data_IF_508580242480
#
_entry.id   IF_508580242480
#
_cell.length_a   1.000
_cell.length_b   1.000
_cell.length_c   1.000
_cell.angle_alpha   90.00
_cell.angle_beta   90.00
_cell.angle_gamma   90.00
#
_symmetry.space_group_name_H-M   'P 1'
#
loop_
_entity.id
_entity.type
_entity.pdbx_description
1 polymer ?
#
# COMPACT_ATOMS: atom_id res chain seq x y z
N UNK A 1 -0.37 -9.83 -36.01
CA UNK A 1 -0.31 -10.75 -34.65
C UNK A 1 0.24 -10.28 -33.26
N UNK A 2 1.72 -10.05 -33.77
CA UNK A 2 2.39 -9.82 -32.76
C UNK A 2 1.57 -8.57 -31.90
N UNK A 3 1.57 -7.58 -32.48
CA UNK A 3 0.90 -5.58 -31.71
C UNK A 3 -0.67 -5.92 -31.42
N UNK A 4 -1.45 -7.08 -31.78
CA UNK A 4 -2.72 -7.43 -30.98
C UNK A 4 -2.34 -7.98 -30.02
N UNK A 5 -1.22 -9.22 -29.87
CA UNK A 5 -0.57 -9.62 -28.70
C UNK A 5 -0.55 -8.72 -27.59
N UNK A 6 0.69 -7.89 -27.88
CA UNK A 6 0.77 -6.98 -27.05
C UNK A 6 -0.09 -6.29 -26.43
N UNK A 7 -1.23 -5.89 -27.19
CA UNK A 7 -2.23 -5.22 -26.70
C UNK A 7 -3.11 -5.72 -25.60
N UNK A 8 -3.37 -6.85 -26.07
CA UNK A 8 -3.93 -7.22 -25.16
C UNK A 8 -3.70 -7.80 -23.83
N UNK A 9 -1.81 -8.46 -24.17
CA UNK A 9 -1.20 -9.12 -22.88
C UNK A 9 -0.93 -7.20 -21.86
N UNK A 10 -0.74 -6.09 -22.23
CA UNK A 10 -0.60 -4.98 -21.89
C UNK A 10 -2.14 -4.63 -21.27
N UNK A 11 -3.23 -4.73 -21.86
CA UNK A 11 -4.74 -4.51 -21.41
C UNK A 11 -5.05 -5.29 -20.23
N UNK A 12 -4.44 -6.73 -20.17
CA UNK A 12 -4.80 -8.06 -19.14
C UNK A 12 -4.08 -7.57 -18.31
N UNK A 13 -2.59 -7.17 -17.70
CA UNK A 13 -2.01 -6.79 -16.76
C UNK A 13 -2.64 -5.37 -15.88
N UNK A 14 -2.90 -4.55 -16.74
CA UNK A 14 -3.53 -3.22 -16.38
C UNK A 14 -5.12 -3.17 -15.65
N UNK A 15 -5.60 -4.28 -16.40
CA UNK A 15 -7.43 -4.93 -15.41
C UNK A 15 -6.67 -5.69 -14.30
N UNK A 16 -6.12 -6.40 -14.68
CA UNK A 16 -5.05 -7.25 -12.73
C UNK A 16 -5.12 -6.58 -11.75
N UNK A 17 -4.11 -5.36 -12.17
CA UNK A 17 -3.13 -4.41 -11.39
C UNK A 17 -4.63 -3.58 -10.48
N UNK A 18 -5.49 -3.08 -11.59
CA UNK A 18 -6.64 -1.98 -11.36
C UNK A 18 -7.64 -2.86 -10.46
N UNK A 19 -7.82 -3.85 -10.75
CA UNK A 19 -8.45 -4.96 -9.80
C UNK A 19 -8.00 -5.64 -8.43
N UNK A 20 -6.89 -5.21 -8.58
CA UNK A 20 -6.20 -5.41 -6.88
C UNK A 20 -6.09 -4.04 -6.13
N UNK A 21 -5.94 -2.92 -6.80
CA UNK A 21 -5.93 -1.87 -6.23
C UNK A 21 -7.26 -1.45 -5.68
N UNK A 22 -8.56 -1.58 -6.47
CA UNK A 22 -9.66 -1.64 -5.85
C UNK A 22 -9.93 -2.20 -4.65
N UNK A 23 -9.84 -3.75 -4.91
CA UNK A 23 -9.77 -4.93 -4.08
C UNK A 23 -9.44 -3.90 -2.18
N UNK A 24 -8.11 -3.54 -2.66
CA UNK A 24 -7.17 -3.09 -1.36
C UNK A 24 -8.23 -1.43 -0.94
N UNK A 25 -8.48 -0.51 -2.25
CA UNK A 25 -9.19 0.07 -1.25
C UNK A 25 -10.65 0.14 -1.03
N UNK A 26 -11.59 -0.93 -1.10
CA UNK A 26 -12.72 -1.52 -0.49
C UNK A 26 -12.45 -1.85 1.02
N UNK A 27 -11.33 -2.88 0.81
CA UNK A 27 -10.65 -3.53 2.49
C UNK A 27 -10.34 -2.70 3.43
N UNK A 28 -9.35 -1.52 2.98
CA UNK A 28 -9.54 -0.44 3.70
C UNK A 28 -11.12 0.63 3.97
N UNK A 29 -11.32 0.97 3.13
CA UNK A 29 -12.55 1.94 3.31
C UNK A 29 -11.66 3.31 2.92
N UNK A 30 -12.05 4.17 2.32
CA UNK A 30 -11.44 5.67 2.12
C UNK A 30 -11.89 6.33 2.99
N UNK A 31 -12.21 6.20 4.28
CA UNK A 31 -12.41 7.27 5.37
C UNK A 31 -11.16 6.79 6.47
N UNK A 32 -10.51 6.31 6.08
CA UNK A 32 -8.88 6.88 6.96
C UNK A 32 -8.12 7.75 7.01
N UNK A 33 -7.53 8.33 8.04
CA UNK A 33 -6.78 9.35 7.92
C UNK A 33 -5.39 9.63 9.03
N UNK A 34 -4.25 9.50 8.27
CA UNK A 34 -2.98 9.58 9.36
C UNK A 34 -2.77 10.82 9.78
N UNK A 35 -2.37 10.88 10.91
CA UNK A 35 -1.86 12.63 11.21
C UNK A 35 -0.50 12.12 12.11
N UNK A 36 0.70 13.06 11.46
CA UNK A 36 1.76 12.82 12.05
C UNK A 36 2.61 14.14 11.83
N UNK A 37 3.35 14.27 13.00
CA UNK A 37 4.14 15.28 13.01
C UNK A 37 4.98 15.42 11.91
N UNK A 38 5.64 16.30 11.18
CA UNK A 38 6.17 16.68 10.70
C UNK A 38 7.73 16.28 10.14
N UNK A 39 7.93 15.62 9.19
CA UNK A 39 9.56 15.75 9.58
C UNK A 39 10.73 16.45 9.93
N UNK A 40 11.55 16.57 10.93
CA UNK A 40 12.21 17.66 11.06
C UNK A 40 13.18 17.32 10.03
N UNK A 41 14.29 18.64 10.20
CA UNK A 41 15.32 18.91 9.06
C UNK A 41 16.59 18.05 9.48
N UNK A 42 16.29 17.17 10.62
CA UNK A 42 17.48 16.49 11.07
C UNK A 42 16.60 14.80 11.18
N UNK A 43 15.70 14.47 10.87
CA UNK A 43 14.93 13.44 11.04
C UNK A 43 14.74 12.86 12.49
N UNK A 44 14.41 14.01 13.50
CA UNK A 44 13.85 13.84 14.47
C UNK A 44 12.71 13.66 14.57
N UNK A 45 11.76 12.76 14.84
CA UNK A 45 10.44 12.63 14.79
C UNK A 45 10.29 13.21 16.20
N UNK A 46 9.26 14.34 15.80
CA UNK A 46 8.66 15.38 16.85
C UNK A 46 7.36 14.92 17.41
N UNK A 47 7.15 14.70 18.78
CA UNK A 47 5.75 13.87 19.77
C UNK A 47 4.97 14.81 19.40
N UNK A 48 3.56 14.72 19.36
CA UNK A 48 2.49 15.33 19.60
C UNK A 48 2.12 15.40 20.82
N UNK A 49 1.64 16.63 21.05
CA UNK A 49 1.38 17.26 22.62
C UNK A 49 0.79 16.15 23.03
N UNK A 50 0.93 15.95 24.53
CA UNK A 50 -0.23 15.00 25.41
C UNK A 50 -1.18 15.64 25.45
N UNK A 51 -2.37 14.59 25.59
CA UNK A 51 -3.20 14.93 25.20
C UNK A 51 -4.44 15.13 23.81
N UNK A 52 -3.70 15.04 22.62
CA UNK A 52 -4.17 14.95 20.87
C UNK A 52 -5.19 14.37 20.98
N UNK A 53 -5.32 12.90 21.78
CA UNK A 53 -6.26 11.84 21.04
C UNK A 53 -7.27 12.34 21.51
N UNK A 54 -7.70 13.00 22.81
CA UNK A 54 -9.24 13.19 23.42
C UNK A 54 -9.32 14.78 23.20
N UNK A 55 -8.35 15.53 22.05
CA UNK A 55 -8.45 16.46 21.20
C UNK A 55 -10.01 16.25 19.25
N UNK A 56 -9.00 15.01 19.33
CA UNK A 56 -9.02 14.19 18.20
C UNK A 56 -10.61 13.60 17.20
N UNK A 57 -11.06 12.96 19.23
CA UNK A 57 -12.13 12.54 19.39
C UNK A 57 -13.24 13.76 19.52
N UNK A 58 -12.97 15.02 19.75
CA UNK A 58 -14.08 15.86 19.82
C UNK A 58 -14.49 16.14 18.54
N UNK A 59 -13.84 15.81 17.53
CA UNK A 59 -14.34 15.87 15.90
C UNK A 59 -15.50 15.32 15.90
N UNK A 60 -16.62 15.78 16.00
CA UNK A 60 -17.99 15.10 15.30
C UNK A 60 -17.70 14.25 14.55
N UNK A 61 -17.18 14.08 13.20
CA UNK A 61 -17.49 13.58 12.05
C UNK A 61 -16.47 11.95 12.24
N UNK A 62 -15.46 12.43 13.51
CA UNK A 62 -14.31 11.06 13.99
C UNK A 62 -15.42 10.03 14.40
N UNK A 63 -15.18 9.08 13.68
CA UNK A 63 -15.70 7.60 14.50
C UNK A 63 -14.93 6.70 15.84
N UNK A 64 -13.77 6.68 15.24
CA UNK A 64 -12.61 5.90 15.62
C UNK A 64 -11.33 6.46 15.91
N UNK A 65 -10.81 6.50 16.84
CA UNK A 65 -9.28 7.16 16.47
C UNK A 65 -8.24 6.42 17.47
N UNK A 66 -6.99 6.25 17.03
CA UNK A 66 -6.00 5.54 17.66
C UNK A 66 -4.51 6.07 17.57
N UNK A 67 -3.39 5.95 18.79
CA UNK A 67 -2.76 6.74 18.63
C UNK A 67 -1.54 5.52 18.63
N UNK A 68 -0.40 5.69 18.02
CA UNK A 68 1.01 4.65 17.66
C UNK A 68 1.84 5.76 18.27
N UNK A 69 3.28 5.19 19.44
CA UNK A 69 4.20 6.22 19.33
C UNK A 69 5.52 5.42 18.68
N UNK A 70 6.15 5.69 18.55
CA UNK A 70 7.16 5.18 17.32
C UNK A 70 8.70 4.90 18.17
N UNK A 71 9.39 4.49 18.51
CA UNK A 71 10.56 4.26 19.73
C UNK A 71 11.39 3.53 18.84
N UNK A 72 12.88 3.79 19.05
CA UNK A 72 13.90 3.23 18.92
C UNK A 72 14.40 2.27 19.86
N UNK A 73 13.79 1.36 20.43
CA UNK A 73 13.62 -0.02 21.04
C UNK A 73 14.07 -0.76 20.12
N UNK A 74 15.24 -1.65 20.45
CA UNK A 74 16.09 -2.48 19.14
C UNK A 74 15.62 -3.80 19.64
N UNK A 75 15.04 -4.34 18.57
CA UNK A 75 14.64 -5.52 18.20
C UNK A 75 15.50 -7.06 18.11
N UNK A 76 15.66 -7.65 18.48
CA UNK A 76 16.79 -8.67 18.77
C UNK A 76 15.23 -10.25 18.84
N UNK A 77 16.12 -11.29 17.81
CA UNK A 77 15.23 -12.43 18.01
C UNK A 77 16.18 -13.43 19.15
N UNK A 78 17.42 -12.69 19.71
CA UNK A 78 18.30 -13.52 20.45
C UNK A 78 19.21 -12.75 21.44
N UNK A 79 19.84 -12.71 22.47
CA UNK A 79 20.42 -12.67 22.89
C UNK A 79 22.33 -12.45 22.58
N UNK A 80 22.09 -13.65 21.47
CA UNK A 80 23.19 -14.02 20.87
C UNK A 80 23.55 -12.94 19.60
N UNK A 81 22.74 -12.41 19.03
CA UNK A 81 22.63 -11.17 18.19
C UNK A 81 22.92 -10.05 18.65
N UNK A 82 24.08 -9.15 18.15
CA UNK A 82 24.87 -7.85 18.21
C UNK A 82 23.99 -6.84 18.32
N UNK A 83 23.76 -6.04 19.46
CA UNK A 83 23.10 -4.61 19.55
C UNK A 83 23.37 -3.76 17.99
N UNK A 84 24.61 -4.08 17.35
CA UNK A 84 24.99 -3.63 15.91
C UNK A 84 23.76 -4.20 14.74
N UNK A 85 23.42 -5.67 14.64
CA UNK A 85 22.82 -6.36 13.83
C UNK A 85 21.16 -6.23 13.91
N UNK A 86 20.92 -5.36 14.86
CA UNK A 86 19.15 -5.19 15.00
C UNK A 86 18.99 -3.97 14.26
N UNK A 87 18.72 -5.07 12.89
CA UNK A 87 18.38 -4.79 11.39
C UNK A 87 16.89 -4.32 11.19
N UNK A 88 17.20 -3.00 11.36
CA UNK A 88 16.13 -2.12 10.83
C UNK A 88 14.36 -2.11 11.58
N UNK A 89 14.01 -3.23 12.48
CA UNK A 89 12.64 -3.49 12.58
C UNK A 89 12.35 -2.18 14.23
N UNK A 90 11.25 -1.54 13.60
CA UNK A 90 10.84 -0.62 14.65
C UNK A 90 10.30 -1.21 15.53
N UNK A 91 10.15 -0.54 16.68
CA UNK A 91 9.43 -0.50 18.03
C UNK A 91 8.33 0.16 18.14
N UNK A 92 6.85 -0.42 17.87
CA UNK A 92 5.86 0.80 18.10
C UNK A 92 4.70 0.43 19.31
N UNK A 93 4.20 1.41 20.24
CA UNK A 93 3.79 1.55 21.13
C UNK A 93 2.45 1.40 21.11
N UNK A 94 1.56 1.07 21.03
CA UNK A 94 -0.09 0.93 20.83
C UNK A 94 -1.02 1.15 21.70
N UNK A 95 -2.85 0.84 21.28
CA UNK A 95 -3.18 0.65 22.22
C UNK A 95 -4.23 -0.70 21.15
N UNK A 96 -5.25 -0.88 21.81
CA UNK A 96 -6.16 -2.32 21.12
C UNK A 96 -6.71 -1.62 20.17
N UNK A 97 -6.72 -1.00 19.75
CA UNK A 97 -7.71 -0.25 18.73
C UNK A 97 -6.68 0.06 17.23
N UNK A 98 -5.74 0.09 17.54
CA UNK A 98 -5.25 -0.12 16.24
C UNK A 98 -5.30 -0.85 15.10
N UNK A 99 -5.63 -1.74 15.38
CA UNK A 99 -6.00 -3.01 14.34
C UNK A 99 -7.40 -2.75 13.89
N UNK A 100 -8.05 -2.86 14.65
CA UNK A 100 -9.64 -2.50 14.04
C UNK A 100 -9.72 -0.78 13.00
N UNK A 101 -9.03 0.07 13.63
CA UNK A 101 -8.87 1.56 13.06
C UNK A 101 -8.08 1.10 11.63
N UNK A 102 -7.41 0.45 11.53
CA UNK A 102 -6.24 0.71 10.31
C UNK A 102 -7.05 -0.64 9.71
N UNK A 103 -7.73 -1.67 10.02
CA UNK A 103 -8.43 -2.70 8.96
C UNK A 103 -7.63 -4.02 9.01
N UNK A 104 -6.73 -3.80 9.95
CA UNK A 104 -5.84 -4.80 9.57
C UNK A 104 -6.05 -6.29 10.12
N UNK A 105 -5.72 -7.37 9.45
CA UNK A 105 -6.03 -8.91 10.05
C UNK A 105 -4.70 -8.90 10.80
N UNK A 106 -5.01 -10.64 10.91
CA UNK A 106 -4.13 -11.33 11.69
C UNK A 106 -3.76 -12.91 11.16
N UNK A 107 -2.53 -12.99 10.84
CA UNK A 107 -2.95 -14.37 10.17
C UNK A 107 -2.12 -15.34 11.04
N UNK A 108 -1.90 -15.46 12.48
CA UNK A 108 -1.89 -16.39 13.77
C UNK A 108 -1.74 -15.34 15.06
N UNK A 109 -2.82 -15.76 15.88
CA UNK A 109 -2.38 -15.76 17.31
C UNK A 109 -3.46 -14.85 17.79
N UNK A 110 -3.11 -13.36 18.55
CA UNK A 110 -4.19 -12.15 18.69
C UNK A 110 -3.54 -11.41 18.90
N UNK A 111 -4.08 -9.82 18.87
CA UNK A 111 -4.02 -8.83 18.79
C UNK A 111 -3.13 -8.11 20.36
N UNK A 112 -3.15 -7.23 20.35
CA UNK A 112 -2.88 -6.77 21.84
C UNK A 112 -4.22 -6.00 22.31
N UNK A 113 -4.44 -6.74 23.25
CA UNK A 113 -6.17 -6.41 24.10
C UNK A 113 -5.78 -5.39 25.58
N UNK A 114 -6.75 -4.85 26.14
CA UNK A 114 -6.64 -4.12 27.28
C UNK A 114 -5.75 -5.34 28.47
N UNK A 115 -6.16 -6.32 28.54
CA UNK A 115 -5.43 -7.22 29.37
C UNK A 115 -4.32 -7.56 29.32
N UNK A 116 -3.88 -7.19 27.93
CA UNK A 116 -1.97 -7.59 27.85
C UNK A 116 -0.98 -6.41 27.63
N UNK A 117 -1.78 -5.48 27.66
CA UNK A 117 -1.00 -4.41 27.50
C UNK A 117 -0.03 -3.90 28.74
N UNK A 118 0.37 -4.25 29.97
CA UNK A 118 0.83 -4.75 30.72
C UNK A 118 1.75 -5.52 31.28
N UNK A 119 1.20 -6.52 30.06
CA UNK A 119 2.32 -7.86 29.70
C UNK A 119 3.30 -7.72 28.98
N UNK A 120 4.81 -8.27 29.01
CA UNK A 120 5.18 -8.45 28.46
C UNK A 120 5.50 -8.99 27.23
N UNK A 121 3.79 -8.96 25.82
CA UNK A 121 3.76 -9.65 25.14
C UNK A 121 4.26 -8.43 23.99
N UNK A 122 4.12 -9.32 22.47
CA UNK A 122 4.12 -8.78 20.99
C UNK A 122 3.73 -9.20 20.23
N UNK A 123 3.54 -8.25 19.46
CA UNK A 123 2.61 -8.79 17.88
C UNK A 123 3.84 -8.49 17.11
N UNK A 124 3.84 -9.31 15.93
CA UNK A 124 4.60 -8.75 14.98
C UNK A 124 4.30 -7.90 13.87
N UNK A 125 4.73 -7.44 12.96
CA UNK A 125 4.01 -7.01 11.69
C UNK A 125 4.72 -8.64 10.20
N UNK A 126 4.12 -8.47 9.62
CA UNK A 126 4.32 -9.32 8.41
C UNK A 126 5.91 -9.70 8.17
N UNK A 127 6.59 -8.58 7.85
CA UNK A 127 7.88 -8.49 6.93
C UNK A 127 8.84 -8.92 8.53
N UNK A 128 8.32 -7.87 9.79
CA UNK A 128 9.25 -8.61 10.60
C UNK A 128 9.04 -10.14 10.98
N UNK A 129 8.23 -10.80 11.23
CA UNK A 129 7.96 -11.83 11.11
C UNK A 129 8.86 -13.30 10.52
N UNK A 130 8.23 -12.68 9.11
CA UNK A 130 9.67 -12.96 7.75
C UNK A 130 11.15 -12.90 8.74
N UNK A 131 11.31 -11.93 9.35
CA UNK A 131 13.24 -11.31 9.34
C UNK A 131 13.19 -12.58 10.31
N UNK A 132 12.34 -12.40 11.24
CA UNK A 132 12.37 -12.76 12.72
C UNK A 132 12.70 -14.60 12.53
N UNK A 133 12.26 -15.15 11.04
CA UNK A 133 11.75 -16.57 11.11
C UNK A 133 10.83 -17.10 12.06
N UNK A 134 9.48 -16.51 12.00
CA UNK A 134 8.77 -16.53 13.08
C UNK A 134 7.27 -16.47 12.28
N UNK A 135 7.42 -17.61 11.44
CA UNK A 135 5.98 -17.98 10.68
C UNK A 135 4.53 -18.08 11.10
N UNK A 136 4.51 -18.88 12.35
CA UNK A 136 3.60 -19.46 12.96
C UNK A 136 3.91 -19.34 14.61
N UNK A 137 2.55 -19.70 15.70
CA UNK A 137 2.98 -19.21 16.78
C UNK A 137 2.61 -20.80 17.24
N UNK A 138 2.69 -22.03 16.42
CA UNK A 138 2.44 -23.18 16.95
C UNK A 138 3.40 -23.72 18.23
N UNK A 139 4.41 -23.03 18.27
CA UNK A 139 5.35 -23.35 19.63
C UNK A 139 5.65 -21.77 20.25
N UNK A 140 5.23 -21.71 21.34
CA UNK A 140 5.88 -20.17 22.23
C UNK A 140 7.22 -20.06 21.62
N UNK A 141 7.24 -18.68 21.30
CA UNK A 141 8.51 -17.94 20.52
C UNK A 141 8.42 -16.55 21.62
N UNK A 142 9.68 -16.52 22.10
CA UNK A 142 9.62 -14.94 22.16
C UNK A 142 11.00 -14.51 21.45
N UNK A 143 11.19 -13.08 21.47
CA UNK A 143 11.63 -12.11 21.19
C UNK A 143 12.32 -11.32 22.22
N UNK A 144 13.85 -10.41 21.92
CA UNK A 144 14.23 -9.92 22.95
C UNK A 144 13.75 -8.32 22.14
N UNK A 145 12.80 -7.46 22.94
CA UNK A 145 13.15 -6.03 22.85
C UNK A 145 14.02 -4.85 24.19
N UNK A 146 15.30 -4.62 23.61
CA UNK A 146 16.09 -4.14 24.14
C UNK A 146 16.74 -5.11 24.93
N UNK A 147 16.95 -5.24 26.18
CA UNK A 147 16.89 -6.35 26.53
C UNK A 147 15.96 -7.03 27.71
N UNK A 148 14.91 -6.79 27.62
CA UNK A 148 13.35 -7.86 27.94
C UNK A 148 12.96 -8.66 27.00
N UNK A 149 12.80 -9.88 27.94
CA UNK A 149 11.39 -11.05 26.83
C UNK A 149 10.81 -10.78 26.64
N UNK A 150 9.94 -10.36 25.21
CA UNK A 150 8.57 -10.72 25.48
C UNK A 150 7.90 -11.64 24.55
N UNK A 151 7.14 -12.53 24.70
CA UNK A 151 6.19 -13.52 24.38
C UNK A 151 5.37 -12.62 23.09
N UNK A 152 5.46 -13.73 21.72
CA UNK A 152 4.90 -13.00 20.76
C UNK A 152 3.87 -14.20 20.81
N UNK A 153 2.79 -13.19 20.89
CA UNK A 153 1.28 -13.53 20.80
C UNK A 153 0.52 -13.03 19.46
N UNK A 154 1.00 -12.89 18.63
CA UNK A 154 0.40 -12.34 17.09
C UNK A 154 1.25 -12.18 16.63
N UNK A 155 0.72 -12.20 14.51
CA UNK A 155 1.20 -12.36 13.55
C UNK A 155 0.59 -11.24 13.11
N UNK A 156 0.74 -10.31 12.42
CA UNK A 156 -0.11 -9.62 11.14
C UNK A 156 -0.08 -9.94 10.16
N UNK A 157 -1.09 -10.25 8.93
CA UNK A 157 -1.18 -10.20 7.64
C UNK A 157 -0.96 -8.96 7.38
N UNK A 158 -0.30 -9.14 6.03
CA UNK A 158 0.25 -7.77 5.05
C UNK A 158 -0.32 -6.87 5.45
N UNK A 159 0.25 -5.72 5.53
CA UNK A 159 -0.24 -4.53 5.52
C UNK A 159 -0.04 -3.43 4.27
N UNK A 160 -0.31 -3.65 3.24
CA UNK A 160 -0.19 -3.29 2.09
C UNK A 160 0.18 -1.85 1.75
N UNK A 161 -0.69 -0.88 2.73
CA UNK A 161 -0.70 0.54 2.51
C UNK A 161 0.05 1.02 4.14
N UNK A 162 0.62 -0.02 4.67
CA UNK A 162 1.05 0.40 6.00
C UNK A 162 2.29 -0.30 6.11
N UNK A 163 3.71 -0.36 5.14
CA UNK A 163 4.58 -1.10 5.52
C UNK A 163 5.82 -0.34 6.41
N UNK A 164 5.27 0.48 7.03
CA UNK A 164 6.21 0.85 8.18
C UNK A 164 5.40 0.23 9.23
N UNK A 165 3.85 -0.49 9.17
CA UNK A 165 3.93 -1.18 10.64
C UNK A 165 4.51 -2.87 10.36
N UNK A 166 4.12 -2.76 8.96
CA UNK A 166 4.62 -4.16 8.80
C UNK A 166 5.86 -4.71 9.45
N UNK A 167 6.87 -3.96 9.09
CA UNK A 167 8.33 -3.57 9.59
C UNK A 167 8.49 -3.80 11.21
N UNK A 168 7.42 -3.47 11.55
CA UNK A 168 7.56 -3.20 13.39
C UNK A 168 7.20 -4.09 14.18
N UNK A 169 7.49 -4.25 15.47
CA UNK A 169 7.04 -5.09 16.67
C UNK A 169 6.15 -4.07 17.02
N UNK A 170 4.87 -4.68 17.90
CA UNK A 170 3.92 -3.60 18.37
C UNK A 170 3.82 -4.30 19.82
N UNK A 171 3.62 -3.38 20.96
CA UNK A 171 3.62 -3.40 22.11
C UNK A 171 2.76 -2.67 22.90
N UNK A 172 2.12 -2.77 24.21
CA UNK A 172 1.17 -2.40 24.65
C UNK A 172 2.19 -0.89 25.41
N UNK A 173 1.22 0.60 25.55
CA UNK A 173 1.28 1.31 26.45
C UNK A 173 1.73 0.89 28.17
N UNK A 174 1.23 0.37 28.59
CA UNK A 174 1.47 0.08 30.14
C UNK A 174 2.70 -1.03 30.16
N UNK A 175 2.78 -1.86 29.34
CA UNK A 175 4.43 -2.56 29.17
C UNK A 175 5.53 -1.45 28.98
N UNK A 176 5.43 -0.58 28.06
CA UNK A 176 5.96 0.46 27.64
C UNK A 176 6.11 1.45 28.60
N UNK A 177 5.55 1.62 29.05
CA UNK A 177 5.74 3.19 30.63
C UNK A 177 6.23 2.07 31.97
N UNK A 178 6.14 1.04 32.21
CA UNK A 178 6.85 0.15 33.13
C UNK A 178 7.96 -0.26 32.27
N UNK A 179 8.65 -1.01 31.52
CA UNK A 179 9.79 -1.14 31.47
C UNK A 179 10.72 -0.17 30.99
N UNK A 180 10.32 0.72 29.88
CA UNK A 180 11.16 1.32 29.36
C UNK A 180 11.14 2.97 29.91
N UNK A 181 9.96 3.30 30.63
CA UNK A 181 9.63 4.84 30.61
C UNK A 181 9.41 5.18 30.01
N UNK A 182 8.79 4.69 28.79
CA UNK A 182 8.07 5.90 27.43
C UNK A 182 6.73 5.80 28.21
N UNK A 183 6.36 7.56 28.17
CA UNK A 183 4.84 8.04 28.28
C UNK A 183 4.41 7.83 26.98
N UNK A 184 3.02 7.99 27.08
CA UNK A 184 1.59 8.41 26.20
C UNK A 184 1.95 9.65 25.23
N UNK A 185 2.79 9.63 25.15
CA UNK A 185 3.46 10.79 23.63
C UNK A 185 3.37 10.05 22.37
N UNK A 186 2.41 10.55 21.30
CA UNK A 186 2.21 10.01 20.21
C UNK A 186 2.79 10.24 19.28
N UNK A 187 3.67 9.72 18.12
CA UNK A 187 4.14 10.24 17.50
C UNK A 187 2.38 10.05 15.85
N UNK A 188 2.03 9.85 15.60
CA UNK A 188 1.11 9.03 14.88
C UNK A 188 -0.24 8.68 15.17
N UNK A 189 -1.37 9.46 15.04
CA UNK A 189 -2.74 9.10 14.95
C UNK A 189 -3.36 8.26 13.61
N UNK A 190 -4.15 7.47 14.00
CA UNK A 190 -5.09 6.99 13.15
C UNK A 190 -6.29 6.80 12.96
N UNK A 191 -7.23 7.62 12.33
CA UNK A 191 -8.68 8.03 12.77
C UNK A 191 -9.47 7.41 11.39
N UNK A 192 -10.88 7.56 11.58
CA UNK A 192 -11.94 7.40 11.04
C UNK A 192 -13.00 8.35 11.03
N UNK A 193 -13.51 8.49 10.16
CA UNK A 193 -13.75 9.79 10.04
C UNK A 193 -15.26 9.26 8.99
N UNK A 194 -16.78 9.79 9.09
CA UNK A 194 -17.94 9.34 8.29
C UNK A 194 -17.34 10.21 6.59
N UNK A 195 -16.98 9.16 5.94
CA UNK A 195 -16.99 9.46 4.68
C UNK A 195 -17.69 10.40 4.16
N UNK A 196 -18.65 11.16 4.52
CA UNK A 196 -19.04 12.14 4.08
C UNK A 196 -18.24 13.63 4.71
N UNK A 197 -18.22 13.46 5.67
CA UNK A 197 -16.98 15.09 5.90
C UNK A 197 -15.89 14.68 6.48
N UNK A 198 -15.14 13.65 5.88
CA UNK A 198 -13.59 13.69 5.84
C UNK A 198 -13.02 14.48 5.44
N UNK A 199 -13.60 15.55 4.33
CA UNK A 199 -12.42 16.63 3.80
C UNK A 199 -12.64 17.61 4.80
N UNK A 200 -13.73 18.13 5.74
CA UNK A 200 -14.21 18.96 6.87
C UNK A 200 -12.90 18.47 7.67
N UNK A 201 -13.01 17.20 7.94
CA UNK A 201 -12.40 16.47 9.11
C UNK A 201 -10.43 16.83 8.78
N UNK A 202 -10.18 16.62 7.68
CA UNK A 202 -8.63 16.89 7.17
C UNK A 202 -8.47 18.33 7.50
N UNK A 203 -9.08 18.59 7.10
CA UNK A 203 -9.16 20.52 7.14
C UNK A 203 -8.66 20.94 8.77
N UNK A 204 -9.85 20.46 9.64
CA UNK A 204 -9.70 20.97 11.13
C UNK A 204 -8.67 20.06 11.89
N UNK A 205 -8.18 18.92 11.29
CA UNK A 205 -7.18 18.22 11.88
C UNK A 205 -5.97 18.33 12.44
N UNK A 206 -5.30 19.01 11.61
CA UNK A 206 -4.44 19.89 11.75
C UNK A 206 -4.15 20.95 13.10
N UNK A 207 -5.14 22.01 12.98
CA UNK A 207 -5.33 22.60 13.75
C UNK A 207 -5.59 22.77 14.92
N UNK A 208 -6.46 21.20 15.08
CA UNK A 208 -7.28 20.90 16.45
C UNK A 208 -5.83 20.28 17.25
N UNK A 209 -4.79 19.69 16.48
CA UNK A 209 -3.96 18.45 17.45
C UNK A 209 -3.22 19.67 17.84
N UNK A 210 -2.31 20.53 16.51
CA UNK A 210 -1.38 21.62 17.38
C UNK A 210 -1.95 22.97 16.93
N UNK A 211 -2.35 23.71 18.05
CA UNK A 211 -3.33 24.89 17.69
C UNK A 211 -2.32 25.98 17.04
N UNK A 212 -0.61 25.75 18.34
CA UNK A 212 0.31 26.67 18.29
C UNK A 212 1.27 26.74 16.76
N UNK A 213 1.14 25.58 15.89
CA UNK A 213 2.20 25.40 14.89
C UNK A 213 0.72 23.97 14.32
N UNK A 214 0.24 24.82 13.38
CA UNK A 214 -0.89 23.46 12.16
C UNK A 214 -0.09 23.43 11.31
N UNK A 215 1.23 23.60 10.77
CA UNK A 215 1.62 23.50 9.56
C UNK A 215 2.64 22.40 10.19
N UNK A 216 2.96 22.27 11.29
CA UNK A 216 4.07 21.10 11.83
C UNK A 216 3.52 19.50 11.59
N UNK A 217 1.69 19.36 11.30
CA UNK A 217 1.57 18.46 11.35
C UNK A 217 0.94 17.88 10.18
N UNK A 218 1.30 16.88 9.73
CA UNK A 218 1.52 16.52 7.96
C UNK A 218 -0.03 15.54 8.20
N UNK A 219 -1.31 15.49 7.96
CA UNK A 219 -1.96 14.86 7.43
C UNK A 219 -2.61 14.07 5.60
N UNK A 220 -2.36 12.93 6.24
CA UNK A 220 -2.37 12.05 4.83
C UNK A 220 -3.64 11.17 5.26
N UNK A 221 -4.18 11.03 3.48
CA UNK A 221 -5.08 9.84 3.56
C UNK A 221 -4.50 8.89 2.78
N UNK A 222 -4.07 7.64 3.30
CA UNK A 222 -3.55 6.19 2.33
C UNK A 222 -4.31 6.09 1.33
N UNK A 223 -5.43 6.37 0.67
CA UNK A 223 -6.32 6.46 -0.22
C UNK A 223 -5.72 6.80 -0.88
N UNK A 224 -5.55 8.17 -1.23
CA UNK A 224 -4.83 9.51 -1.93
C UNK A 224 -4.00 8.99 -2.28
N UNK A 225 -2.96 8.43 -1.76
CA UNK A 225 -1.78 7.80 -2.74
C UNK A 225 -1.94 6.52 -3.63
N UNK A 226 -3.53 5.65 -3.06
CA UNK A 226 -3.83 4.28 -4.13
C UNK A 226 -4.51 5.25 -5.56
N UNK A 227 -5.08 6.03 -5.10
CA UNK A 227 -5.86 6.93 -6.42
C UNK A 227 -4.89 7.50 -7.22
N UNK A 228 -3.90 8.07 -6.75
CA UNK A 228 -2.97 8.65 -7.65
C UNK A 228 -1.79 7.44 -8.74
N UNK A 229 -2.03 6.76 -7.79
CA UNK A 229 -0.91 5.25 -8.36
C UNK A 229 -1.88 4.28 -9.66
N UNK A 230 -3.45 4.90 -9.27
CA UNK A 230 -4.09 4.12 -10.43
C UNK A 230 -4.59 5.29 -11.57
N UNK A 231 -4.49 6.60 -11.24
CA UNK A 231 -4.43 7.61 -12.57
C UNK A 231 -3.01 7.57 -12.73
N UNK A 232 -2.01 7.19 -12.44
CA UNK A 232 -0.34 6.92 -13.10
C UNK A 232 -1.05 5.77 -14.14
N UNK A 233 -1.13 5.14 -13.77
CA UNK A 233 -1.44 2.99 -14.59
C UNK A 233 -2.24 3.21 -15.58
N UNK A 234 -3.47 4.28 -15.74
CA UNK A 234 -4.23 4.29 -16.27
C UNK A 234 -4.10 5.21 -17.60
N UNK A 235 -2.89 6.68 -17.24
CA UNK A 235 -2.40 7.32 -18.07
C UNK A 235 -1.11 6.28 -18.99
N UNK A 236 -0.59 5.62 -18.35
CA UNK A 236 0.65 4.63 -18.74
C UNK A 236 -0.30 3.83 -19.52
N UNK A 237 -1.68 3.21 -19.41
CA UNK A 237 -2.03 2.24 -20.45
C UNK A 237 -2.40 3.08 -21.17
N UNK A 238 -3.28 4.13 -21.48
CA UNK A 238 -3.89 4.78 -22.43
C UNK A 238 -2.30 5.11 -23.40
N UNK A 239 -1.74 5.77 -23.14
CA UNK A 239 -0.28 5.87 -24.26
C UNK A 239 0.10 5.24 -24.69
N UNK A 240 0.17 3.72 -23.95
CA UNK A 240 0.17 2.19 -24.89
C UNK A 240 -0.50 1.81 -25.50
N UNK A 241 -1.59 2.03 -25.49
CA UNK A 241 -2.51 2.22 -26.47
C UNK A 241 -2.23 3.00 -27.83
N UNK A 242 -2.54 4.25 -27.16
CA UNK A 242 -2.22 5.06 -28.49
C UNK A 242 -0.60 4.85 -29.09
N UNK A 243 0.07 4.33 -28.98
CA UNK A 243 1.40 3.95 -29.18
C UNK A 243 1.11 3.00 -30.07
N UNK A 244 0.76 1.71 -29.43
CA UNK A 244 0.10 0.07 -30.00
C UNK A 244 -0.65 0.91 -31.24
N UNK A 245 -1.71 1.76 -31.43
CA UNK A 245 -2.41 1.93 -32.39
C UNK A 245 -1.66 2.60 -33.45
N UNK A 246 -1.03 3.88 -33.26
CA UNK A 246 0.24 4.30 -33.89
C UNK A 246 0.47 3.07 -35.01
N UNK A 247 1.80 2.12 -33.97
CA UNK A 247 2.22 1.41 -34.63
C UNK A 247 1.02 0.37 -35.89
N UNK A 248 -0.31 0.18 -35.15
CA UNK A 248 -0.63 -0.78 -36.24
C UNK A 248 -1.21 -0.12 -37.19
N UNK A 249 -1.05 1.14 -37.71
CA UNK A 249 -1.42 1.76 -38.39
C UNK A 249 -0.63 1.88 -39.36
N UNK A 250 0.37 1.91 -38.86
CA UNK A 250 2.07 2.42 -39.88
C UNK A 250 1.87 0.46 -40.77
N UNK A 251 1.93 -0.63 -39.29
CA UNK A 251 1.85 -1.71 -40.31
C UNK A 251 0.78 -2.36 -41.55
N UNK A 252 -0.13 -1.77 -41.05
CA UNK A 252 -1.26 -1.82 -42.19
C UNK A 252 -1.04 -1.11 -43.46
N UNK A 253 -0.11 0.42 -43.20
CA UNK A 253 -0.29 1.02 -44.64
C UNK A 253 1.28 0.11 -45.29
N UNK A 254 1.93 -0.51 -44.21
CA UNK A 254 3.35 -1.32 -45.05
C UNK A 254 2.85 -2.17 -45.57
N UNK A 255 2.07 -3.27 -45.50
CA UNK A 255 1.33 -4.37 -45.60
C UNK A 255 0.42 -4.06 -47.03
N UNK A 256 -0.62 -3.17 -46.60
CA UNK A 256 -1.38 -2.66 -47.87
C UNK A 256 -0.24 -2.25 -49.39
N UNK A 257 0.85 -1.30 -48.96
CA UNK A 257 1.70 -1.07 -50.00
C UNK A 257 2.67 -2.26 -50.48
N UNK A 258 2.55 -3.25 -50.07
CA UNK A 258 3.62 -4.59 -50.10
C UNK A 258 2.11 -5.25 -51.45
N UNK A 259 1.19 -5.03 -50.87
CA UNK A 259 -0.08 -6.05 -51.72
C UNK A 259 -0.20 -5.03 -52.50
N UNK A 260 -0.44 -4.20 -52.82
CA UNK A 260 -0.18 -3.04 -54.09
C UNK A 260 0.51 -3.86 -54.96
N UNK A 261 2.03 -3.24 -54.51
CA UNK A 261 3.05 -3.88 -55.25
C UNK A 261 3.04 -5.33 -55.68
N UNK A 262 2.88 -6.23 -55.40
CA UNK A 262 2.51 -8.12 -55.96
C UNK A 262 0.98 -7.53 -56.65
N UNK A 263 0.06 -7.33 -56.29
CA UNK A 263 -0.85 -6.99 -57.36
C UNK A 263 -0.59 -6.32 -58.52
N UNK A 264 0.30 -4.86 -58.71
CA UNK A 264 1.11 -4.38 -60.04
C UNK A 264 1.93 -5.17 -60.49
N UNK A 265 2.55 -6.17 -60.21
CA UNK A 265 3.93 -7.22 -60.41
C UNK A 265 3.13 -8.03 -61.04
N UNK A 266 2.00 -9.07 -60.87
CA UNK A 266 1.14 -9.53 -61.47
C UNK A 266 0.04 -9.13 -62.19
N UNK A 267 0.27 -8.03 -62.70
CA UNK A 267 -0.73 -7.82 -63.58
C UNK A 267 -1.34 -8.14 -64.85
N UNK A 268 -0.12 -8.90 -65.67
CA UNK A 268 -0.38 -9.43 -66.92
C UNK A 268 -1.18 -10.71 -66.67
N UNK A 269 -0.70 -11.31 -65.50
CA UNK A 269 -1.62 -12.71 -64.79
C UNK A 269 -2.99 -12.64 -64.35
N UNK A 270 -3.07 -11.88 -64.03
CA UNK A 270 -4.47 -11.39 -63.72
C UNK A 270 -5.63 -10.84 -64.79
N UNK A 271 -4.71 -9.70 -65.84
CA UNK A 271 -5.52 -10.02 -67.01
C UNK A 271 -5.98 -10.82 -68.00
N UNK A 272 -5.15 -12.63 -68.24
CA UNK A 272 -4.79 -12.78 -68.77
C UNK A 272 -6.17 -14.19 -67.72
N UNK A 273 -6.21 -14.32 -67.02
CA UNK A 273 -7.18 -14.79 -65.93
C UNK A 273 -8.56 -14.62 -66.61
N UNK A 274 -8.67 -13.19 -66.43
CA UNK A 274 -9.82 -12.41 -66.51
C UNK A 274 -10.11 -12.61 -68.03
N UNK A 275 -9.52 -12.77 -68.66
CA UNK A 275 -9.97 -13.22 -70.50
C UNK A 275 -10.14 -14.10 -71.10
N UNK A 276 -10.16 -15.19 -69.66
CA UNK A 276 -10.37 -16.70 -70.09
C UNK A 276 -11.66 -16.77 -68.98
N UNK A 277 -12.06 -15.86 -68.12
CA UNK A 277 -13.44 -15.86 -67.73
C UNK A 277 -13.62 -15.94 -66.29
N UNK A 278 -12.30 -15.36 -66.15
CA UNK A 278 -12.00 -15.71 -64.40
C UNK A 278 -13.12 -14.41 -63.77
N UNK A 279 -13.99 -14.37 -62.71
CA UNK A 279 -14.67 -13.51 -62.14
C UNK A 279 -13.42 -12.84 -60.78
N UNK A 280 -14.59 -11.22 -60.76
CA UNK A 280 -13.45 -10.73 -59.96
C UNK A 280 -13.40 -11.16 -58.27
N UNK A 281 -14.61 -12.04 -57.67
CA UNK A 281 -14.38 -12.60 -56.62
C UNK A 281 -12.99 -13.78 -56.76
N UNK A 282 -12.89 -14.68 -57.60
CA UNK A 282 -12.10 -15.71 -57.82
C UNK A 282 -10.51 -15.03 -57.30
N UNK A 283 -10.41 -13.71 -58.21
CA UNK A 283 -9.10 -13.07 -57.76
C UNK A 283 -8.68 -12.49 -56.88
N UNK A 284 -9.90 -12.00 -56.33
CA UNK A 284 -9.90 -11.25 -54.39
C UNK A 284 -9.62 -12.75 -53.58
N UNK A 285 -9.72 -13.96 -53.47
CA UNK A 285 -9.32 -14.78 -52.69
C UNK A 285 -8.02 -15.23 -53.30
N UNK A 286 -7.32 -15.11 -54.42
CA UNK A 286 -6.15 -15.60 -54.09
C UNK A 286 -5.06 -14.65 -53.86
N UNK A 287 -5.49 -12.98 -53.39
CA UNK A 287 -4.27 -12.01 -52.45
C UNK A 287 -5.28 -11.93 -51.73
#
# INVERSE_FOLDING_TARGET
>A
GIGIAAIVAVSGISASGRADLLSTLESLGTNLVKASPQAGFFGTQEKLPKGVLGMVERIGPVQEVTSTTQTDLLVRRSNFISEFEGGGISTIVTSAELLDVIGGNLTDGRFIEDGLSDIPVTVLGNVTAQRLGINNLSTPTKILIENEWFGVVGILEELKIHPDLDRSVFIGYGVAETLFDIDEEPTTIYLRANPTFIEDVVEVLAPSMNPENPDQVEVTRPSDALEAQQAAEEAFTNLLLGLGSVALLVGGVAIANVMVMSVLERRMEIGVRRSIGATRREIRYQF
#
